data_IF_789507782845
#
_entry.id   IF_789507782845
#
_cell.length_a   1.000
_cell.length_b   1.000
_cell.length_c   1.000
_cell.angle_alpha   90.00
_cell.angle_beta   90.00
_cell.angle_gamma   90.00
#
_symmetry.space_group_name_H-M   'P 1'
#
loop_
_entity.id
_entity.type
_entity.pdbx_description
1 polymer ?
#
# COMPACT_ATOMS: atom_id res chain seq x y z
N UNK A 1 35.41 -23.73 -19.54
CA UNK A 1 35.46 -22.94 -18.87
C UNK A 1 35.05 -21.77 -19.42
N UNK A 2 35.63 -21.47 -20.19
CA UNK A 2 35.61 -20.25 -21.58
C UNK A 2 34.51 -20.12 -22.48
N UNK A 3 33.80 -21.76 -22.85
CA UNK A 3 32.55 -21.71 -23.54
C UNK A 3 31.17 -21.51 -22.88
N UNK A 4 31.39 -22.05 -21.17
CA UNK A 4 30.55 -21.55 -20.38
C UNK A 4 30.52 -20.18 -19.98
N UNK A 5 31.20 -19.24 -19.92
CA UNK A 5 31.37 -17.94 -19.58
C UNK A 5 31.14 -17.22 -20.72
N UNK A 6 30.91 -17.43 -22.18
CA UNK A 6 30.77 -16.71 -23.22
C UNK A 6 29.24 -17.36 -23.35
N UNK A 7 28.79 -18.65 -23.01
CA UNK A 7 27.28 -18.61 -22.58
C UNK A 7 26.31 -17.97 -21.49
N UNK A 8 27.13 -17.56 -20.77
CA UNK A 8 26.81 -17.16 -19.87
C UNK A 8 27.01 -15.93 -19.87
N UNK A 9 27.10 -14.83 -20.31
CA UNK A 9 27.58 -13.69 -21.28
C UNK A 9 26.94 -13.51 -22.30
N UNK A 10 26.34 -14.68 -22.82
CA UNK A 10 25.29 -14.23 -24.12
C UNK A 10 23.54 -14.79 -23.41
N UNK A 11 23.42 -14.65 -22.07
CA UNK A 11 21.86 -15.28 -21.51
C UNK A 11 21.85 -13.91 -20.76
N UNK A 12 23.24 -12.99 -20.47
CA UNK A 12 22.38 -11.63 -19.65
C UNK A 12 21.51 -10.67 -20.86
N UNK A 13 20.08 -10.85 -20.39
CA UNK A 13 19.73 -9.83 -20.79
C UNK A 13 19.70 -8.35 -20.63
N UNK A 14 19.72 -6.96 -21.25
CA UNK A 14 19.77 -5.77 -20.68
C UNK A 14 18.79 -5.14 -20.73
N UNK A 15 18.24 -4.33 -19.59
CA UNK A 15 16.58 -4.19 -19.45
C UNK A 15 16.89 -2.37 -19.20
N UNK A 16 16.71 -1.97 -20.05
CA UNK A 16 15.98 -0.16 -19.84
C UNK A 16 14.69 -0.11 -19.16
N UNK A 17 14.76 0.48 -18.30
CA UNK A 17 13.55 1.15 -17.08
C UNK A 17 13.36 2.54 -17.95
N UNK A 18 12.01 2.93 -18.95
CA UNK A 18 11.66 4.55 -19.17
C UNK A 18 10.68 4.69 -17.81
N UNK A 19 10.83 6.05 -18.32
CA UNK A 19 9.88 6.96 -17.23
C UNK A 19 8.26 6.33 -17.39
N UNK A 20 7.51 6.28 -15.84
CA UNK A 20 6.34 5.36 -15.59
C UNK A 20 5.58 7.08 -16.14
N UNK A 21 4.26 6.80 -16.56
CA UNK A 21 3.14 7.65 -16.97
C UNK A 21 1.96 7.56 -15.56
N UNK A 22 1.41 8.66 -15.03
CA UNK A 22 0.55 8.56 -14.45
C UNK A 22 1.48 10.05 -13.15
N UNK A 23 0.63 10.02 -12.24
CA UNK A 23 0.98 10.55 -11.43
C UNK A 23 2.70 10.84 -10.55
N UNK A 24 3.35 11.80 -11.28
CA UNK A 24 4.41 12.34 -11.51
C UNK A 24 5.22 11.61 -10.33
N UNK A 25 4.85 12.06 -9.15
CA UNK A 25 5.04 11.96 -7.83
C UNK A 25 5.53 10.17 -7.33
N UNK A 26 4.68 9.64 -7.14
CA UNK A 26 4.45 8.26 -6.97
C UNK A 26 5.24 7.40 -8.29
N UNK A 27 4.56 8.14 -9.68
CA UNK A 27 6.02 6.99 -10.68
C UNK A 27 7.23 7.23 -10.51
N UNK A 28 7.90 8.52 -10.64
CA UNK A 28 9.36 8.26 -10.18
C UNK A 28 9.68 7.76 -9.03
N UNK A 29 9.18 7.54 -7.92
CA UNK A 29 9.50 7.52 -6.21
C UNK A 29 9.55 5.45 -7.04
N UNK A 30 8.45 4.71 -7.39
CA UNK A 30 8.39 3.03 -8.03
C UNK A 30 9.14 2.57 -8.92
N UNK A 31 9.38 3.51 -9.90
CA UNK A 31 10.14 3.48 -11.25
C UNK A 31 11.90 3.40 -9.98
N UNK A 32 12.05 4.55 -9.59
CA UNK A 32 13.25 4.59 -9.15
C UNK A 32 13.97 3.22 -8.06
N UNK A 33 13.24 2.88 -6.90
CA UNK A 33 13.11 2.01 -6.43
C UNK A 33 13.20 0.60 -6.70
N UNK A 34 12.09 0.07 -8.58
CA UNK A 34 12.22 -1.02 -9.28
C UNK A 34 13.93 -0.59 -9.65
N UNK A 35 14.02 0.19 -10.20
CA UNK A 35 15.70 0.54 -10.42
C UNK A 35 16.64 -0.10 -9.54
N UNK A 36 16.48 0.55 -8.36
CA UNK A 36 17.56 0.24 -7.02
C UNK A 36 17.53 -1.85 -6.58
N UNK A 37 15.98 -1.73 -6.84
CA UNK A 37 15.97 -3.65 -6.44
C UNK A 37 16.23 -4.16 -7.56
N UNK A 38 16.07 -4.12 -8.66
CA UNK A 38 16.49 -5.15 -9.71
C UNK A 38 18.12 -4.70 -9.80
N UNK A 39 18.89 -3.73 -9.92
CA UNK A 39 20.73 -3.73 -9.63
C UNK A 39 20.93 -4.42 -8.63
N UNK A 40 20.21 -4.84 -7.18
CA UNK A 40 20.45 -5.35 -6.35
C UNK A 40 20.47 -7.10 -6.38
N UNK A 41 19.57 -7.61 -7.03
CA UNK A 41 19.06 -9.27 -7.57
C UNK A 41 19.47 -9.49 -8.27
N UNK A 42 18.97 -8.76 -9.52
CA UNK A 42 19.98 -9.67 -11.07
C UNK A 42 21.52 -9.55 -11.28
N UNK A 43 22.10 -9.83 -10.58
CA UNK A 43 23.77 -10.36 -11.70
C UNK A 43 23.78 -11.26 -12.35
N UNK A 44 22.99 -12.36 -12.02
CA UNK A 44 23.06 -13.60 -13.15
C UNK A 44 22.01 -13.31 -14.81
N UNK A 45 21.11 -12.80 -14.57
CA UNK A 45 20.26 -12.83 -16.05
C UNK A 45 20.01 -11.78 -16.71
N UNK A 46 20.35 -10.62 -15.72
CA UNK A 46 19.78 -9.29 -16.11
C UNK A 46 20.56 -8.10 -15.78
N UNK A 47 20.66 -7.41 -16.35
CA UNK A 47 21.61 -6.37 -16.09
C UNK A 47 20.66 -4.80 -16.46
N UNK A 48 20.65 -4.02 -15.24
CA UNK A 48 19.43 -2.86 -15.62
C UNK A 48 20.36 -1.48 -15.71
N UNK A 49 20.34 -0.85 -16.76
CA UNK A 49 20.80 0.29 -17.49
C UNK A 49 20.28 1.67 -16.81
N UNK A 50 21.63 2.19 -16.18
CA UNK A 50 20.67 3.63 -15.53
C UNK A 50 20.40 4.38 -16.89
N UNK A 51 19.53 5.58 -17.01
CA UNK A 51 18.54 6.41 -17.34
C UNK A 51 19.36 7.44 -18.14
N UNK A 52 20.10 8.03 -17.11
CA UNK A 52 20.71 9.59 -17.52
C UNK A 52 21.44 9.74 -18.90
N UNK A 53 22.34 8.58 -19.65
CA UNK A 53 22.47 8.45 -20.81
C UNK A 53 21.77 8.25 -21.84
N UNK A 54 20.63 7.32 -21.25
CA UNK A 54 19.07 7.48 -22.24
C UNK A 54 18.39 8.83 -22.44
N UNK A 55 18.03 9.19 -21.12
CA UNK A 55 17.56 11.31 -21.58
C UNK A 55 18.25 11.94 -22.33
N UNK A 56 19.12 12.14 -22.17
CA UNK A 56 20.54 12.59 -23.73
C UNK A 56 19.98 12.06 -25.23
N UNK A 57 20.39 10.67 -25.58
CA UNK A 57 19.40 9.91 -26.30
C UNK A 57 18.08 10.29 -26.57
N UNK A 58 17.41 10.21 -26.19
CA UNK A 58 15.55 10.22 -26.33
C UNK A 58 15.61 11.62 -26.67
N UNK A 59 16.48 12.89 -26.20
CA UNK A 59 15.84 13.72 -26.48
C UNK A 59 17.08 14.56 -28.02
N UNK A 60 17.67 14.08 -28.21
CA UNK A 60 18.18 14.12 -29.38
C UNK A 60 17.53 13.51 -30.63
N UNK A 61 16.74 12.34 -30.41
CA UNK A 61 16.28 11.62 -31.24
C UNK A 61 14.53 12.02 -31.19
N UNK A 62 14.20 13.36 -31.00
CA UNK A 62 12.82 13.98 -30.95
C UNK A 62 11.93 12.69 -30.87
N UNK A 63 11.75 12.30 -29.73
CA UNK A 63 11.26 10.85 -29.94
C UNK A 63 9.57 11.30 -28.90
N UNK A 64 9.79 12.46 -28.14
CA UNK A 64 8.84 12.65 -27.27
C UNK A 64 7.53 13.14 -27.35
N UNK A 65 6.86 13.15 -28.79
CA UNK A 65 5.98 13.79 -28.97
C UNK A 65 4.86 12.74 -29.51
N UNK A 66 5.35 11.63 -30.21
CA UNK A 66 4.37 10.87 -31.25
C UNK A 66 4.57 9.80 -30.89
N UNK A 67 4.72 8.81 -29.96
CA UNK A 67 4.56 7.53 -29.50
C UNK A 67 5.80 6.70 -29.89
N UNK A 68 6.37 6.02 -29.07
CA UNK A 68 7.12 5.07 -29.95
C UNK A 68 7.36 4.11 -31.01
N UNK A 69 7.36 4.04 -32.07
CA UNK A 69 7.60 3.28 -33.17
C UNK A 69 8.44 2.32 -33.77
N UNK A 70 8.19 1.15 -34.32
CA UNK A 70 9.17 0.13 -34.28
C UNK A 70 10.84 0.75 -34.59
N UNK A 71 10.64 1.59 -36.04
CA UNK A 71 12.02 2.37 -35.80
C UNK A 71 13.24 2.64 -34.67
N UNK A 72 12.15 3.20 -34.24
CA UNK A 72 12.32 3.99 -32.75
C UNK A 72 12.94 3.08 -31.31
N UNK A 73 12.36 1.66 -31.57
CA UNK A 73 12.75 0.94 -30.47
C UNK A 73 14.21 -0.02 -31.30
N UNK A 74 14.23 0.14 -32.41
CA UNK A 74 15.83 -0.74 -33.09
C UNK A 74 16.79 0.82 -33.01
N UNK A 75 16.55 1.89 -32.88
CA UNK A 75 17.10 3.20 -32.64
C UNK A 75 18.03 3.10 -31.14
N UNK A 76 16.73 2.75 -30.24
CA UNK A 76 17.27 2.86 -29.25
C UNK A 76 17.42 1.66 -28.77
N UNK A 77 17.72 1.18 -29.22
CA UNK A 77 18.58 -0.53 -29.04
C UNK A 77 19.92 -0.29 -29.52
N UNK A 78 20.06 0.46 -30.95
CA UNK A 78 21.29 0.86 -30.91
C UNK A 78 22.09 1.59 -30.28
N UNK A 79 21.52 2.63 -29.99
CA UNK A 79 22.05 3.53 -28.60
C UNK A 79 22.22 3.08 -27.16
N UNK A 80 21.44 2.40 -26.86
CA UNK A 80 21.34 1.76 -25.28
C UNK A 80 22.35 0.80 -24.97
N UNK A 81 22.40 -0.06 -26.77
CA UNK A 81 22.77 -1.35 -26.05
C UNK A 81 21.76 -2.64 -25.16
N UNK A 82 20.51 -2.03 -25.14
CA UNK A 82 19.70 -2.60 -24.44
C UNK A 82 18.82 -3.58 -25.46
N UNK A 83 18.54 -4.93 -24.92
CA UNK A 83 17.60 -5.94 -25.58
C UNK A 83 16.15 -5.57 -24.99
N UNK A 84 15.63 -5.48 -23.87
CA UNK A 84 14.43 -5.66 -23.76
C UNK A 84 14.60 -3.87 -22.86
N UNK A 85 12.91 -3.20 -22.90
CA UNK A 85 12.47 -2.10 -22.77
C UNK A 85 11.33 -2.38 -21.51
N UNK A 86 11.78 -1.71 -20.30
CA UNK A 86 10.03 -1.61 -19.65
C UNK A 86 9.22 -0.37 -19.28
N UNK A 87 8.26 -0.39 -19.68
CA UNK A 87 7.02 0.80 -19.80
C UNK A 87 5.97 0.63 -18.70
N UNK A 88 5.78 1.38 -17.79
CA UNK A 88 4.37 1.41 -16.78
C UNK A 88 3.90 2.23 -16.98
N UNK A 89 2.56 2.70 -16.64
CA UNK A 89 1.14 3.35 -16.21
C UNK A 89 1.21 3.59 -15.04
N UNK A 90 0.81 4.45 -14.27
CA UNK A 90 0.26 4.44 -12.95
C UNK A 90 -0.76 5.07 -12.39
N UNK A 91 -2.27 4.71 -12.47
CA UNK A 91 -3.42 5.26 -11.52
C UNK A 91 -3.72 5.31 -10.07
N UNK A 92 -3.93 6.64 -9.43
CA UNK A 92 -3.31 6.77 -8.61
C UNK A 92 -5.62 6.85 -7.68
N UNK A 93 -5.59 6.85 -6.50
CA UNK A 93 -6.97 7.03 -6.33
C UNK A 93 -6.97 7.39 -4.71
N UNK A 94 -8.03 7.95 -4.39
CA UNK A 94 -8.18 8.30 -2.94
C UNK A 94 -9.38 8.62 -2.57
N UNK A 95 -9.98 8.34 -1.63
CA UNK A 95 -11.32 8.66 -1.12
C UNK A 95 -10.86 9.11 0.10
N UNK A 96 -11.36 11.02 0.12
CA UNK A 96 -11.33 11.53 1.22
C UNK A 96 -11.83 11.01 2.65
N UNK A 97 -11.14 11.66 3.69
CA UNK A 97 -11.50 11.20 5.12
C UNK A 97 -13.23 11.45 5.71
N UNK A 98 -13.59 10.20 5.38
CA UNK A 98 -15.14 10.65 6.23
C UNK A 98 -15.18 10.15 7.50
N UNK A 99 -15.68 11.18 8.12
CA UNK A 99 -16.22 11.15 9.37
C UNK A 99 -17.63 10.64 9.98
N UNK A 100 -17.57 9.79 10.57
CA UNK A 100 -19.11 9.20 10.84
C UNK A 100 -19.47 9.60 12.67
N UNK A 101 -20.77 9.86 12.73
CA UNK A 101 -21.02 9.57 14.43
C UNK A 101 -22.52 9.52 14.70
N UNK A 102 -22.11 8.35 15.52
CA UNK A 102 -23.43 7.75 16.07
C UNK A 102 -23.63 8.16 17.38
N UNK A 103 -24.44 9.60 17.91
CA UNK A 103 -24.92 10.32 18.80
C UNK A 103 -25.61 9.61 19.96
N UNK A 104 -26.12 9.98 21.11
CA UNK A 104 -27.15 9.45 22.07
C UNK A 104 -27.30 8.00 22.34
N UNK A 105 -26.24 7.07 21.98
CA UNK A 105 -26.83 5.56 22.23
C UNK A 105 -26.86 5.35 23.86
N UNK A 106 -28.00 5.12 24.21
CA UNK A 106 -28.22 4.40 25.57
C UNK A 106 -27.49 3.12 26.10
N UNK A 107 -27.15 3.45 27.16
CA UNK A 107 -26.76 2.08 27.50
C UNK A 107 -27.06 2.02 28.96
N UNK A 108 -27.80 0.64 29.31
CA UNK A 108 -27.68 0.47 30.60
C UNK A 108 -27.85 -1.10 31.33
N UNK A 109 -27.52 -1.11 32.55
CA UNK A 109 -26.49 -2.32 33.09
C UNK A 109 -26.93 -2.39 34.86
N UNK A 110 -27.83 -3.87 34.94
CA UNK A 110 -27.90 -4.20 36.43
C UNK A 110 -26.75 -4.70 36.80
N UNK A 111 -26.09 -3.70 38.18
CA UNK A 111 -24.87 -3.67 39.00
C UNK A 111 -25.21 -3.78 40.07
N UNK A 112 -24.44 -4.52 41.31
CA UNK A 112 -24.50 -4.13 42.36
C UNK A 112 -23.93 -2.73 42.79
N UNK A 113 -24.76 -2.02 43.55
CA UNK A 113 -24.38 -0.58 44.07
C UNK A 113 -24.43 -0.74 44.90
N UNK A 114 -24.50 -1.54 46.33
CA UNK A 114 -24.08 -1.62 47.76
C UNK A 114 -23.97 -3.20 47.87
N UNK A 115 -23.04 -3.65 48.97
CA UNK A 115 -23.36 -5.00 49.73
C UNK A 115 -23.87 -4.72 51.00
N UNK A 116 -25.11 -4.94 51.52
CA UNK A 116 -25.58 -4.75 52.82
C UNK A 116 -24.85 -6.33 53.68
N UNK A 117 -24.91 -5.84 55.25
CA UNK A 117 -24.97 -6.99 56.17
C UNK A 117 -26.03 -7.35 57.02
N UNK A 118 -26.09 -8.29 56.86
CA UNK A 118 -27.66 -8.68 57.70
C UNK A 118 -27.52 -9.62 58.73
N UNK A 119 -28.14 -9.73 60.00
CA UNK A 119 -28.41 -11.10 61.19
C UNK A 119 -29.19 -11.76 60.50
N UNK A 120 -29.13 -12.95 60.24
CA UNK A 120 -30.38 -14.41 60.05
C UNK A 120 -31.06 -14.55 60.83
N UNK A 121 -31.95 -14.93 60.72
CA UNK A 121 -32.88 -15.28 62.38
C UNK A 121 -32.49 -17.23 63.12
N UNK A 122 -30.59 -17.38 62.16
CA UNK A 122 -29.74 -17.96 63.20
C UNK A 122 -29.23 -17.14 63.75
N UNK A 123 -28.75 -16.02 63.94
CA UNK A 123 -27.95 -15.02 64.87
C UNK A 123 -26.69 -14.87 63.59
N UNK A 124 -26.55 -15.47 62.39
CA UNK A 124 -25.18 -15.41 61.36
C UNK A 124 -25.24 -13.77 60.50
N UNK A 125 -24.21 -13.65 60.69
CA UNK A 125 -24.21 -12.36 59.58
C UNK A 125 -23.53 -12.42 58.25
N UNK A 126 -24.20 -12.21 57.63
CA UNK A 126 -24.86 -12.70 56.21
C UNK A 126 -24.50 -11.25 55.02
N UNK A 127 -24.21 -11.06 54.05
CA UNK A 127 -24.08 -10.27 52.85
C UNK A 127 -24.72 -10.67 51.68
N UNK A 128 -25.47 -9.07 51.59
CA UNK A 128 -26.27 -9.62 49.81
C UNK A 128 -26.04 -8.69 49.46
N UNK A 129 -25.95 -8.78 48.35
CA UNK A 129 -25.69 -7.56 47.23
C UNK A 129 -27.35 -6.72 46.83
N UNK A 130 -27.19 -5.55 46.70
CA UNK A 130 -28.23 -4.75 46.14
C UNK A 130 -27.86 -4.31 44.42
N UNK A 131 -28.93 -4.99 43.62
CA UNK A 131 -28.54 -4.54 42.52
C UNK A 131 -29.51 -3.31 42.24
N UNK A 132 -28.97 -2.24 41.55
CA UNK A 132 -29.76 -1.44 40.90
C UNK A 132 -28.88 -0.99 39.15
N UNK A 133 -30.02 -0.68 38.50
CA UNK A 133 -29.82 -0.24 37.36
C UNK A 133 -28.98 1.15 37.42
N UNK A 134 -27.43 1.00 36.57
CA UNK A 134 -27.11 1.98 36.08
C UNK A 134 -27.26 2.46 34.68
N UNK A 135 -26.86 3.67 33.70
CA UNK A 135 -27.25 4.58 32.76
C UNK A 135 -26.08 5.40 32.26
N UNK A 136 -25.69 4.95 31.22
CA UNK A 136 -24.97 6.10 30.63
C UNK A 136 -25.14 5.72 29.23
N UNK A 137 -24.66 7.31 28.50
CA UNK A 137 -24.79 7.63 26.63
C UNK A 137 -23.93 7.86 25.94
N UNK A 138 -23.60 7.22 25.28
CA UNK A 138 -22.19 7.11 24.77
C UNK A 138 -22.46 7.80 22.92
N UNK A 139 -21.47 8.51 22.96
CA UNK A 139 -21.30 9.58 21.18
C UNK A 139 -20.22 8.40 21.03
N UNK A 140 -20.01 7.57 19.67
CA UNK A 140 -19.50 6.94 18.60
C UNK A 140 -19.01 7.33 17.93
N UNK A 141 -17.94 7.80 17.22
CA UNK A 141 -17.39 7.92 16.69
C UNK A 141 -16.49 7.47 15.54
N UNK A 142 -16.71 7.17 13.81
CA UNK A 142 -15.20 6.40 13.23
C UNK A 142 -14.77 7.55 12.21
N UNK A 143 -13.71 7.53 11.80
CA UNK A 143 -12.79 8.13 10.60
C UNK A 143 -12.68 6.44 9.85
N UNK A 144 -12.98 7.02 8.29
CA UNK A 144 -12.09 6.11 7.27
C UNK A 144 -11.75 6.67 6.24
N UNK A 145 -10.97 6.03 5.40
CA UNK A 145 -10.32 6.60 4.09
C UNK A 145 -9.86 5.27 3.81
N UNK A 146 -9.20 5.31 2.34
CA UNK A 146 -8.77 4.47 1.67
C UNK A 146 -8.11 5.13 0.09
N UNK A 147 -7.21 4.47 -0.06
CA UNK A 147 -5.69 4.75 -1.27
C UNK A 147 -5.95 3.45 -1.96
N UNK A 148 -5.82 3.88 -3.49
CA UNK A 148 -5.13 2.57 -3.92
C UNK A 148 -4.33 3.20 -4.79
N UNK A 149 -3.35 2.13 -5.45
CA UNK A 149 -2.62 2.14 -7.02
C UNK A 149 -2.39 1.44 -8.14
N UNK A 150 -2.96 1.76 -9.06
CA UNK A 150 -3.06 0.68 -9.89
C UNK A 150 -2.16 1.17 -11.28
N UNK A 151 -0.81 0.47 -11.03
CA UNK A 151 -0.05 -0.08 -11.88
C UNK A 151 -0.24 -1.04 -13.51
N UNK A 152 -0.06 -0.70 -14.87
CA UNK A 152 0.12 -1.28 -15.56
C UNK A 152 1.17 -1.07 -16.29
N UNK A 153 2.01 -2.45 -16.76
CA UNK A 153 3.41 -2.42 -16.95
C UNK A 153 3.59 -3.67 -18.69
N UNK A 154 4.90 -3.09 -18.90
CA UNK A 154 4.77 -4.01 -20.56
C UNK A 154 6.41 -4.17 -20.60
N UNK A 155 7.00 -4.85 -20.72
CA UNK A 155 8.35 -5.12 -21.62
C UNK A 155 8.67 -6.12 -22.84
N UNK A 156 8.72 -5.28 -23.54
CA UNK A 156 8.99 -5.10 -25.16
C UNK A 156 10.20 -5.41 -25.49
N UNK A 157 10.70 -6.32 -26.44
CA UNK A 157 11.92 -6.43 -27.38
C UNK A 157 12.43 -5.49 -28.02
N UNK A 158 13.32 -5.08 -27.57
CA UNK A 158 14.05 -3.95 -29.01
C UNK A 158 13.94 -4.38 -30.18
N UNK A 159 14.18 -5.68 -30.54
CA UNK A 159 14.63 -6.09 -31.88
C UNK A 159 13.64 -6.19 -32.98
N UNK A 160 12.33 -6.42 -32.12
CA UNK A 160 11.05 -7.21 -33.16
C UNK A 160 10.04 -6.48 -32.34
N UNK A 161 10.24 -5.60 -31.13
CA UNK A 161 8.97 -4.41 -30.82
C UNK A 161 7.95 -5.90 -30.28
N UNK A 162 8.15 -6.92 -30.28
CA UNK A 162 7.23 -7.54 -29.45
C UNK A 162 7.01 -7.55 -28.19
N UNK A 163 5.78 -7.63 -27.34
CA UNK A 163 5.33 -7.05 -26.32
C UNK A 163 5.92 -9.21 -25.98
N UNK A 164 7.07 -9.32 -24.84
CA UNK A 164 6.98 -10.48 -24.17
C UNK A 164 6.39 -10.54 -22.84
N UNK A 165 6.07 -9.52 -21.80
CA UNK A 165 5.59 -9.52 -20.90
C UNK A 165 4.55 -8.03 -20.63
N UNK A 166 3.65 -8.79 -19.93
CA UNK A 166 2.77 -7.56 -19.68
C UNK A 166 2.01 -7.79 -18.59
N UNK A 167 1.25 -6.86 -17.34
CA UNK A 167 0.72 -7.33 -16.34
C UNK A 167 -0.09 -5.79 -15.40
N UNK A 168 -0.80 -6.17 -14.26
CA UNK A 168 -0.87 -5.04 -13.70
C UNK A 168 -0.79 -5.79 -12.44
N UNK A 169 0.01 -4.13 -11.73
CA UNK A 169 0.53 -4.73 -9.94
C UNK A 169 -1.52 -3.90 -9.59
N UNK A 170 -1.71 -3.91 -8.12
CA UNK A 170 -2.59 -3.23 -7.70
C UNK A 170 -2.08 -3.51 -5.95
N UNK A 171 -1.99 -2.06 -5.56
CA UNK A 171 -2.20 -1.78 -3.87
C UNK A 171 -3.10 -0.92 -3.50
N UNK A 172 -3.71 -1.46 -2.14
CA UNK A 172 -4.56 -0.91 -1.89
C UNK A 172 -4.25 -0.75 -0.33
N UNK A 173 -4.67 0.66 0.17
CA UNK A 173 -4.36 1.33 2.00
C UNK A 173 -5.74 1.39 2.52
N UNK A 174 -6.45 0.47 3.15
CA UNK A 174 -7.91 1.17 4.02
C UNK A 174 -7.30 2.01 5.35
N UNK A 175 -7.72 3.18 5.56
CA UNK A 175 -7.34 3.18 7.22
C UNK A 175 -8.81 3.66 7.94
N UNK A 176 -8.75 3.09 8.98
CA UNK A 176 -10.26 2.96 9.92
C UNK A 176 -9.75 2.73 11.23
N UNK A 177 -10.44 4.12 11.62
CA UNK A 177 -10.01 4.58 13.48
C UNK A 177 -11.65 4.55 14.07
N UNK A 178 -11.69 4.26 15.21
CA UNK A 178 -13.07 4.84 15.85
C UNK A 178 -12.57 4.67 17.65
N UNK A 179 -13.61 5.74 18.08
CA UNK A 179 -13.29 6.12 19.25
C UNK A 179 -14.95 6.51 20.12
N UNK A 180 -14.66 6.80 21.03
CA UNK A 180 -16.35 7.16 21.93
C UNK A 180 -15.79 8.31 22.94
N UNK A 181 -16.68 9.03 23.54
CA UNK A 181 -16.91 9.21 24.29
C UNK A 181 -18.45 9.07 25.45
N UNK A 182 -18.70 9.00 26.58
CA UNK A 182 -19.61 8.77 27.45
C UNK A 182 -20.37 9.72 28.69
N UNK A 183 -21.17 9.82 28.72
CA UNK A 183 -21.78 10.46 30.30
C UNK A 183 -22.46 9.88 30.84
N UNK A 184 -22.48 9.38 32.37
CA UNK A 184 -23.22 8.80 32.90
C UNK A 184 -22.04 7.85 33.66
N UNK A 185 -22.49 6.61 33.79
CA UNK A 185 -22.01 5.75 35.05
C UNK A 185 -21.21 5.05 34.09
N UNK A 186 -19.62 5.13 34.10
CA UNK A 186 -19.04 4.01 33.52
C UNK A 186 -19.20 1.97 33.52
N UNK A 187 -19.95 1.96 34.31
CA UNK A 187 -20.52 0.36 34.59
C UNK A 187 -21.80 0.01 33.90
N UNK A 188 -22.36 1.10 33.10
CA UNK A 188 -23.21 0.75 32.21
C UNK A 188 -22.83 0.58 30.86
N UNK A 189 -21.87 0.80 30.61
CA UNK A 189 -20.58 0.27 29.51
C UNK A 189 -20.79 -0.93 28.92
N UNK A 190 -21.30 -1.18 27.73
CA UNK A 190 -21.16 -2.42 26.99
C UNK A 190 -18.94 -3.04 26.93
N UNK A 191 -18.79 -3.56 26.49
CA UNK A 191 -17.19 -4.37 26.70
C UNK A 191 -16.27 -3.44 25.70
N UNK A 192 -17.04 -3.37 24.18
CA UNK A 192 -16.86 -2.37 22.95
C UNK A 192 -16.38 -1.31 23.52
N UNK A 193 -18.08 -0.96 24.14
CA UNK A 193 -17.62 0.95 24.66
C UNK A 193 -16.86 1.26 25.37
N UNK A 194 -16.80 0.57 26.75
CA UNK A 194 -15.26 0.34 27.99
C UNK A 194 -14.10 1.00 27.13
N UNK A 195 -13.90 -0.32 26.19
CA UNK A 195 -13.06 0.20 25.04
C UNK A 195 -12.71 1.03 24.24
N UNK A 196 -13.57 1.68 23.81
CA UNK A 196 -13.66 2.77 22.87
C UNK A 196 -13.61 4.24 23.47
N UNK A 197 -14.02 3.71 24.44
CA UNK A 197 -13.94 5.78 25.56
C UNK A 197 -12.72 5.42 25.83
N UNK A 198 -11.51 4.63 26.06
CA UNK A 198 -9.76 4.49 26.19
C UNK A 198 -9.33 4.99 25.18
N UNK A 199 -10.08 5.24 23.97
CA UNK A 199 -9.32 5.61 22.77
C UNK A 199 -10.02 7.22 22.80
N UNK A 200 -8.50 8.09 22.58
CA UNK A 200 -8.78 9.34 21.79
C UNK A 200 -8.85 9.81 20.29
N UNK A 201 -9.76 10.78 19.77
CA UNK A 201 -9.59 10.92 18.40
C UNK A 201 -8.10 11.23 18.08
N UNK A 202 -7.57 10.38 16.86
CA UNK A 202 -6.14 10.87 16.38
C UNK A 202 -6.41 11.42 15.18
N UNK A 203 -5.34 11.45 14.45
CA UNK A 203 -5.13 12.44 13.17
C UNK A 203 -4.71 11.55 12.25
N UNK A 204 -6.06 11.26 10.93
CA UNK A 204 -6.06 10.64 9.96
C UNK A 204 -4.55 10.62 9.40
N UNK A 205 -3.82 9.54 8.72
CA UNK A 205 -2.60 9.53 7.48
C UNK A 205 -3.44 10.40 6.72
N UNK A 206 -2.45 11.57 6.14
CA UNK A 206 -2.81 12.28 4.52
C UNK A 206 -2.97 11.39 3.76
N UNK A 207 -3.61 11.83 2.48
CA UNK A 207 -3.27 10.65 1.30
C UNK A 207 -2.25 10.74 0.28
N UNK A 208 -1.02 11.44 0.85
CA UNK A 208 0.34 11.29 0.50
C UNK A 208 1.02 9.85 1.05
N UNK A 209 0.73 9.82 2.81
CA UNK A 209 0.87 8.68 3.49
C UNK A 209 0.60 7.64 2.94
N UNK A 210 -0.54 7.36 2.83
CA UNK A 210 -1.65 6.43 2.69
C UNK A 210 -0.75 5.57 1.04
N UNK A 211 -0.57 7.02 -0.13
CA UNK A 211 -0.18 6.50 -0.87
C UNK A 211 1.40 5.80 -1.23
N UNK A 212 2.36 6.45 -0.48
CA UNK A 212 3.46 5.88 -0.35
C UNK A 212 3.47 4.56 0.28
N UNK A 213 2.79 4.16 1.38
CA UNK A 213 2.35 2.65 1.64
C UNK A 213 2.68 1.87 0.47
N UNK A 214 1.41 2.60 -0.08
CA UNK A 214 1.02 1.92 -1.06
C UNK A 214 1.98 1.49 -2.34
N UNK A 215 2.86 2.80 -2.73
CA UNK A 215 4.05 2.84 -3.79
C UNK A 215 4.98 1.47 -3.46
N UNK A 216 5.41 1.80 -1.71
CA UNK A 216 6.44 0.91 -1.46
C UNK A 216 5.75 -0.39 -1.78
N UNK A 217 4.47 -0.98 -1.91
CA UNK A 217 4.32 -2.21 -2.07
C UNK A 217 3.83 -2.90 -3.40
N UNK A 218 3.79 -1.88 -3.98
CA UNK A 218 3.50 -2.09 -5.73
C UNK A 218 4.52 -2.18 -5.99
N UNK A 219 5.77 -1.27 -5.66
CA UNK A 219 7.47 -2.04 -6.06
C UNK A 219 7.83 -3.05 -5.52
N UNK A 220 7.51 -3.76 -4.45
CA UNK A 220 8.01 -5.18 -4.29
C UNK A 220 7.25 -6.01 -5.03
N UNK A 221 6.32 -6.19 -5.76
CA UNK A 221 5.39 -6.60 -6.48
C UNK A 221 5.74 -6.52 -7.61
N UNK A 222 6.14 -5.32 -8.63
CA UNK A 222 6.57 -5.66 -9.81
C UNK A 222 7.86 -5.70 -9.90
N UNK A 223 9.03 -5.98 -9.08
CA UNK A 223 10.18 -6.40 -8.50
C UNK A 223 10.29 -7.95 -9.02
N UNK A 224 9.01 -7.96 -7.74
CA UNK A 224 9.32 -9.57 -8.09
C UNK A 224 8.75 -10.35 -9.31
N UNK A 225 7.89 -9.61 -9.83
CA UNK A 225 7.28 -9.71 -11.35
C UNK A 225 8.26 -10.10 -12.63
N UNK A 226 9.10 -9.12 -11.99
CA UNK A 226 10.53 -9.03 -13.25
C UNK A 226 11.39 -10.09 -13.24
N UNK A 227 11.90 -10.12 -12.05
CA UNK A 227 13.07 -11.20 -11.13
C UNK A 227 12.55 -12.33 -11.80
N UNK A 228 10.64 -12.76 -11.39
CA UNK A 228 10.56 -13.71 -11.63
C UNK A 228 10.55 -14.30 -13.95
N UNK A 229 10.65 -13.23 -14.04
CA UNK A 229 10.73 -13.39 -15.63
C UNK A 229 12.03 -14.03 -16.28
N UNK A 230 12.90 -13.39 -15.75
CA UNK A 230 14.22 -13.17 -16.06
C UNK A 230 14.87 -14.43 -15.34
N UNK A 231 14.40 -15.52 -14.37
CA UNK A 231 15.08 -16.40 -13.53
C UNK A 231 14.37 -17.46 -14.19
N UNK A 232 13.09 -17.96 -15.01
CA UNK A 232 12.33 -18.94 -15.38
C UNK A 232 13.10 -18.99 -16.64
#
# INVERSE_FOLDING_TARGET
QELYDKARENAIFTLVIQEFGGNKKYASYIRDQVILNQSKISKEFLKVINRDQLKTILSELALVQSGITENDYLELRRLSGADHILSASIITSHSPIEKISDKNIAQKKKVVIRTETYVDSSGESKKRNIKGTVKATVDHYKKRSNATITLTYKIVNMSDSIVLFSGEVKGRKDYFYEWATFKGDKRALSSQYKYLVTRKEQFAPSKDDLLMIIAKNVTTKLGKKISKHYSD
#
